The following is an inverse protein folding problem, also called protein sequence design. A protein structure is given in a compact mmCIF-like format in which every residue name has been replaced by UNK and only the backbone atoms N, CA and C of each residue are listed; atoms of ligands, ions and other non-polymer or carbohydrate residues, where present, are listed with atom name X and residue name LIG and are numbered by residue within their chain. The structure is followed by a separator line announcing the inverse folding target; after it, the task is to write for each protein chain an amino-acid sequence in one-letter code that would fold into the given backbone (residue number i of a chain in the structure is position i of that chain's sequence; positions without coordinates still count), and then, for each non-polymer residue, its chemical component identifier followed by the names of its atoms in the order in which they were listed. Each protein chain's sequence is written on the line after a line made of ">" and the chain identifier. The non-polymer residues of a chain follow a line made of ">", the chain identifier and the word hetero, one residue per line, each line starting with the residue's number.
data_IF_268259384554
#
_entry.id   IF_268259384554
#
_cell.length_a   1.000
_cell.length_b   1.000
_cell.length_c   1.000
_cell.angle_alpha   90.00
_cell.angle_beta   90.00
_cell.angle_gamma   90.00
#
_symmetry.space_group_name_H-M   'P 1'
#
loop_
_entity.id
_entity.type
_entity.pdbx_description
1 polymer ?
#
# COMPACT_ATOMS: atom_id res chain seq x y z
N UNK A 1 34.70 65.07 -11.68
CA UNK A 1 35.43 66.06 -11.21
C UNK A 1 36.29 65.69 -10.11
N UNK A 2 37.56 66.58 -10.49
CA UNK A 2 37.97 67.23 -9.38
C UNK A 2 39.26 66.79 -7.87
N UNK A 3 40.51 66.42 -7.88
CA UNK A 3 41.54 67.76 -7.88
C UNK A 3 42.56 66.46 -7.47
N UNK A 4 43.41 66.19 -8.32
CA UNK A 4 44.66 67.04 -8.64
C UNK A 4 45.31 68.29 -7.10
N UNK A 5 46.68 67.87 -6.49
CA UNK A 5 47.55 68.99 -6.66
C UNK A 5 48.46 68.54 -5.23
N UNK A 6 49.58 67.95 -5.68
CA UNK A 6 51.15 69.09 -5.59
C UNK A 6 51.20 69.34 -4.31
N UNK A 7 52.43 69.04 -3.79
CA UNK A 7 53.80 69.65 -3.47
C UNK A 7 55.03 68.80 -3.53
N UNK A 8 56.07 69.49 -3.89
CA UNK A 8 57.63 69.25 -4.32
C UNK A 8 58.28 70.44 -3.03
N UNK A 9 59.53 69.40 -2.55
CA UNK A 9 60.51 70.29 -1.90
C UNK A 9 60.95 69.72 -0.92
N UNK A 10 62.44 69.56 -0.41
CA UNK A 10 63.75 70.02 -0.79
C UNK A 10 64.97 69.39 -0.55
N UNK A 11 65.59 69.48 -1.37
CA UNK A 11 66.89 69.02 -1.61
C UNK A 11 67.63 69.75 0.32
N UNK A 12 68.78 69.03 0.52
CA UNK A 12 69.93 69.33 1.44
C UNK A 12 70.84 67.84 1.76
N UNK A 13 72.08 67.46 0.92
CA UNK A 13 73.48 68.00 0.75
C UNK A 13 74.43 68.02 2.38
N UNK A 14 74.98 66.63 1.70
CA UNK A 14 75.71 67.60 2.66
C UNK A 14 76.30 65.97 3.25
N UNK A 15 77.63 65.25 2.34
CA UNK A 15 78.83 64.21 3.13
C UNK A 15 79.49 64.57 4.90
N UNK A 16 79.48 63.30 5.10
CA UNK A 16 80.40 63.15 6.13
C UNK A 16 81.12 62.10 6.58
N UNK A 17 82.27 61.73 6.16
CA UNK A 17 83.29 61.07 6.16
C UNK A 17 83.66 60.14 7.62
N UNK A 18 83.22 59.43 8.31
CA UNK A 18 84.38 58.95 9.39
C UNK A 18 86.24 58.69 9.02
N UNK A 19 86.89 59.07 9.20
CA UNK A 19 88.05 59.14 9.41
C UNK A 19 88.65 58.16 10.41
N UNK A 20 89.45 56.70 10.34
CA UNK A 20 90.25 56.11 10.89
C UNK A 20 90.41 56.17 11.79
N UNK A 21 90.38 54.60 12.29
CA UNK A 21 91.13 53.70 13.73
C UNK A 21 91.05 53.74 14.69
N UNK A 22 90.42 53.00 15.98
CA UNK A 22 90.54 52.60 16.53
C UNK A 22 90.59 51.05 16.87
N UNK A 23 91.26 50.13 16.36
CA UNK A 23 90.89 48.67 16.56
C UNK A 23 90.82 48.64 18.38
N UNK A 24 90.29 48.32 18.99
CA UNK A 24 90.85 47.27 20.41
C UNK A 24 91.12 46.01 19.68
N UNK A 25 92.64 45.58 19.92
CA UNK A 25 93.83 44.69 20.08
C UNK A 25 93.00 43.91 21.04
N UNK A 26 92.12 42.89 21.36
CA UNK A 26 91.43 42.69 21.94
C UNK A 26 91.23 40.63 21.45
N UNK A 27 91.94 40.10 21.85
CA UNK A 27 92.52 38.68 22.68
C UNK A 27 91.25 38.01 21.27
N UNK A 28 91.63 37.46 20.31
CA UNK A 28 90.77 36.07 19.45
C UNK A 28 91.09 34.72 20.48
N UNK A 29 90.66 35.02 21.51
CA UNK A 29 90.88 33.39 22.06
C UNK A 29 90.36 32.46 21.77
N UNK A 30 91.02 31.42 21.67
CA UNK A 30 90.99 30.12 20.65
C UNK A 30 89.45 29.67 20.78
N UNK A 31 89.12 30.23 22.63
CA UNK A 31 87.19 29.52 22.10
C UNK A 31 86.45 30.32 21.30
N UNK A 32 86.43 31.38 20.99
CA UNK A 32 85.69 32.11 19.85
C UNK A 32 84.99 31.24 18.62
N UNK A 33 86.65 30.53 18.25
CA UNK A 33 86.90 29.87 17.01
C UNK A 33 85.43 28.44 17.18
N UNK A 34 85.69 28.01 18.37
CA UNK A 34 84.97 26.92 18.90
C UNK A 34 83.83 27.48 19.31
N UNK A 35 83.14 28.27 19.46
CA UNK A 35 82.11 28.93 19.75
C UNK A 35 81.66 29.15 18.14
N UNK A 36 81.64 29.67 17.05
CA UNK A 36 81.38 29.83 15.88
C UNK A 36 81.25 28.42 15.41
N UNK A 37 82.17 27.44 15.27
CA UNK A 37 81.95 26.17 15.08
C UNK A 37 80.33 25.36 15.71
N UNK A 38 80.30 25.82 16.79
CA UNK A 38 79.31 25.25 17.73
C UNK A 38 77.72 25.65 17.04
N UNK A 39 77.88 27.00 16.31
CA UNK A 39 76.85 27.75 16.34
C UNK A 39 76.17 27.78 14.86
N UNK A 40 77.31 27.30 14.20
CA UNK A 40 77.28 26.88 12.72
C UNK A 40 76.50 25.28 12.75
N UNK A 41 76.67 24.59 13.49
CA UNK A 41 76.91 23.09 13.74
C UNK A 41 75.09 23.02 14.46
N UNK A 42 74.77 24.26 15.22
CA UNK A 42 73.49 24.34 15.85
C UNK A 42 72.35 24.79 14.51
N UNK A 43 72.82 25.87 14.16
CA UNK A 43 72.30 26.48 12.56
C UNK A 43 71.95 25.27 11.74
N UNK A 44 72.89 24.44 11.39
CA UNK A 44 73.11 23.48 10.27
C UNK A 44 71.79 22.41 11.05
N UNK A 45 71.56 21.96 12.15
CA UNK A 45 70.78 20.98 13.23
C UNK A 45 69.21 21.78 12.68
N UNK A 46 69.40 23.03 13.39
CA UNK A 46 67.92 23.58 12.82
C UNK A 46 67.41 23.49 11.84
N UNK A 47 68.10 23.70 10.52
CA UNK A 47 67.97 24.11 9.38
C UNK A 47 67.52 22.46 8.72
N UNK A 48 68.32 21.25 9.57
CA UNK A 48 67.70 20.04 8.97
C UNK A 48 66.38 19.39 9.87
N UNK A 49 66.38 19.63 11.31
CA UNK A 49 65.36 19.81 12.12
C UNK A 49 64.02 20.32 11.14
N UNK A 50 64.33 21.36 10.56
CA UNK A 50 62.82 22.13 9.84
C UNK A 50 62.90 21.37 8.68
N UNK A 51 63.79 21.20 7.81
CA UNK A 51 63.39 20.23 7.04
C UNK A 51 62.56 19.01 6.79
N UNK A 52 62.97 18.38 7.83
CA UNK A 52 62.53 17.21 8.56
C UNK A 52 60.85 17.13 8.97
N UNK A 53 60.64 18.09 9.85
CA UNK A 53 58.97 18.44 10.10
C UNK A 53 58.29 18.70 8.82
N UNK A 54 58.77 19.93 7.99
CA UNK A 54 58.15 20.02 6.78
C UNK A 54 58.02 18.74 5.88
N UNK A 55 58.93 17.93 5.49
CA UNK A 55 58.39 16.56 5.16
C UNK A 55 57.49 15.66 5.81
N UNK A 56 57.54 16.17 7.43
CA UNK A 56 56.60 15.45 8.41
C UNK A 56 55.23 15.54 7.28
N UNK A 57 54.95 16.77 7.85
CA UNK A 57 53.88 17.43 7.49
C UNK A 57 53.24 17.73 6.36
N UNK A 58 53.98 17.70 5.02
CA UNK A 58 53.86 16.94 3.62
C UNK A 58 53.81 15.84 3.36
N UNK A 59 54.28 15.13 3.67
CA UNK A 59 54.24 13.62 3.45
C UNK A 59 53.39 12.64 4.20
N UNK A 60 53.42 13.08 5.54
CA UNK A 60 52.56 12.54 6.66
C UNK A 60 51.24 13.11 6.96
N UNK A 61 50.77 14.59 7.45
CA UNK A 61 50.22 14.98 7.53
C UNK A 61 49.19 15.86 6.57
N UNK A 62 49.51 16.27 5.40
CA UNK A 62 48.66 17.05 4.42
C UNK A 62 48.07 15.60 3.86
N UNK A 63 48.77 14.46 3.82
CA UNK A 63 47.49 13.20 3.08
C UNK A 63 46.72 12.46 4.08
N UNK A 64 46.95 12.38 5.38
CA UNK A 64 46.31 12.16 6.34
C UNK A 64 45.15 12.78 6.77
N UNK A 65 44.94 14.19 6.32
CA UNK A 65 44.29 15.51 6.23
C UNK A 65 43.40 15.20 5.51
N UNK A 66 43.86 14.24 4.07
CA UNK A 66 43.05 14.58 2.62
C UNK A 66 42.21 13.13 2.81
N UNK A 67 42.99 12.16 3.40
CA UNK A 67 41.94 10.78 3.97
C UNK A 67 40.97 11.24 5.23
N UNK A 68 41.30 11.61 6.12
CA UNK A 68 40.18 11.81 6.72
C UNK A 68 38.91 12.98 6.72
N UNK A 69 39.26 14.10 5.26
CA UNK A 69 37.97 14.50 4.72
C UNK A 69 37.73 14.51 3.98
N UNK A 70 38.22 13.52 2.75
CA UNK A 70 38.14 12.55 2.03
C UNK A 70 36.65 11.98 2.19
N UNK A 71 37.21 10.60 2.98
CA UNK A 71 36.01 9.60 3.89
C UNK A 71 34.38 10.41 3.75
N UNK A 72 34.88 11.90 4.61
CA UNK A 72 33.64 13.07 5.00
C UNK A 72 32.86 13.64 4.10
N UNK A 73 33.78 13.87 2.89
CA UNK A 73 33.40 14.65 1.74
C UNK A 73 32.66 13.79 1.01
N UNK A 74 33.20 12.62 0.63
CA UNK A 74 32.53 11.63 -0.36
C UNK A 74 31.23 10.74 -0.19
N UNK A 75 30.48 11.62 0.84
CA UNK A 75 28.96 11.41 1.42
C UNK A 75 28.35 11.74 0.10
N UNK A 76 28.72 11.72 -1.34
CA UNK A 76 27.70 11.15 -2.74
C UNK A 76 27.32 9.85 -2.68
N UNK A 77 26.76 9.30 -1.25
CA UNK A 77 25.17 8.60 -0.99
C UNK A 77 24.23 9.48 -1.57
N UNK A 78 23.44 9.74 -2.32
CA UNK A 78 22.47 10.91 -3.09
C UNK A 78 21.04 10.12 -1.33
N UNK A 79 21.00 11.76 -0.91
CA UNK A 79 19.73 11.80 -0.19
C UNK A 79 18.59 10.72 -1.02
N UNK A 80 18.88 9.17 -0.26
CA UNK A 80 17.65 8.46 -1.36
C UNK A 80 15.92 8.71 -0.58
N UNK A 81 15.70 9.78 -1.33
CA UNK A 81 14.38 10.43 -1.17
C UNK A 81 13.38 9.37 -1.10
N UNK A 82 13.07 8.10 0.45
CA UNK A 82 12.01 7.29 0.30
C UNK A 82 10.66 7.94 -0.07
N UNK A 83 10.20 7.25 -0.67
CA UNK A 83 8.92 7.95 -0.69
C UNK A 83 7.99 7.36 0.38
N UNK A 84 7.41 8.34 1.67
CA UNK A 84 6.66 7.76 2.57
C UNK A 84 4.92 7.73 2.23
N UNK A 85 4.72 8.13 1.39
CA UNK A 85 3.26 8.29 0.78
C UNK A 85 2.29 7.37 0.84
N UNK A 86 1.56 7.01 1.48
CA UNK A 86 0.55 5.96 1.10
C UNK A 86 0.04 6.08 0.30
N UNK A 87 -0.53 5.23 -0.77
CA UNK A 87 -1.52 5.63 -1.97
C UNK A 87 -3.01 5.64 -1.41
N UNK A 88 -3.76 6.08 -2.43
CA UNK A 88 -4.81 5.56 -1.82
C UNK A 88 -6.09 4.40 -2.01
N UNK A 89 -6.72 4.55 -0.37
CA UNK A 89 -7.74 3.34 -0.43
C UNK A 89 -7.94 3.04 -1.31
N UNK A 90 -8.30 1.61 -1.97
CA UNK A 90 -9.06 1.06 -2.92
C UNK A 90 -10.38 1.25 -2.32
N UNK A 91 -11.56 1.54 -3.65
CA UNK A 91 -12.60 1.32 -3.41
C UNK A 91 -13.61 -0.03 -4.37
N UNK A 92 -14.07 -0.83 -3.58
CA UNK A 92 -14.55 -2.11 -3.91
C UNK A 92 -16.03 -1.57 -4.29
N UNK A 93 -16.65 -1.79 -5.81
CA UNK A 93 -17.74 -2.55 -5.92
C UNK A 93 -18.11 -3.48 -5.09
N UNK A 94 -19.31 -3.11 -4.09
CA UNK A 94 -20.19 -4.09 -3.28
C UNK A 94 -20.32 -5.55 -3.93
N UNK A 95 -19.73 -6.63 -3.50
CA UNK A 95 -19.68 -8.00 -3.50
C UNK A 95 -21.37 -8.41 -3.11
N UNK A 96 -21.95 -9.19 -3.90
CA UNK A 96 -23.50 -9.64 -3.44
C UNK A 96 -23.19 -10.03 -2.32
N UNK A 97 -24.46 -10.19 -1.35
CA UNK A 97 -24.67 -10.30 0.02
C UNK A 97 -24.50 -11.86 0.19
N UNK A 98 -25.23 -12.37 -0.94
CA UNK A 98 -25.54 -13.60 -0.84
C UNK A 98 -24.96 -14.56 -2.58
N UNK A 99 -24.10 -15.72 -2.62
CA UNK A 99 -24.14 -16.33 -4.16
C UNK A 99 -23.96 -17.43 -3.90
N UNK A 100 -24.70 -18.43 -5.26
CA UNK A 100 -24.38 -19.91 -5.00
C UNK A 100 -23.16 -20.02 -5.89
N UNK A 101 -22.49 -18.78 -6.41
CA UNK A 101 -20.94 -19.12 -7.16
C UNK A 101 -20.00 -18.84 -6.30
N UNK A 102 -19.28 -20.25 -6.19
CA UNK A 102 -17.98 -20.02 -5.18
C UNK A 102 -16.81 -18.78 -5.45
N UNK A 103 -16.77 -19.06 -7.31
CA UNK A 103 -16.20 -17.81 -7.83
C UNK A 103 -16.99 -16.91 -7.66
N UNK A 104 -16.55 -15.25 -7.37
CA UNK A 104 -17.20 -13.90 -7.72
C UNK A 104 -15.66 -13.58 -8.03
N UNK A 105 -16.22 -12.05 -9.22
CA UNK A 105 -15.66 -10.96 -9.50
C UNK A 105 -15.57 -9.99 -8.31
N UNK A 106 -14.59 -9.59 -7.77
CA UNK A 106 -14.47 -8.29 -7.57
C UNK A 106 -14.05 -6.95 -7.96
N UNK A 107 -14.53 -6.16 -8.35
CA UNK A 107 -14.15 -4.93 -9.64
C UNK A 107 -14.35 -3.46 -8.48
N UNK A 108 -13.58 -2.62 -9.05
CA UNK A 108 -13.62 -1.12 -8.20
C UNK A 108 -12.38 -0.26 -8.97
N UNK A 109 -12.15 0.52 -7.82
CA UNK A 109 -11.20 1.45 -8.44
C UNK A 109 -9.82 1.70 -7.26
N UNK A 110 -9.08 2.09 -7.90
CA UNK A 110 -7.75 2.83 -6.88
C UNK A 110 -6.89 3.28 -7.11
N UNK A 111 -5.64 3.63 -6.78
CA UNK A 111 -4.58 4.15 -7.37
C UNK A 111 -4.19 3.71 -8.48
N UNK A 112 -3.61 4.33 -9.77
CA UNK A 112 -2.98 3.59 -10.64
C UNK A 112 -1.63 2.84 -10.44
N UNK A 113 -1.53 2.48 -11.52
CA UNK A 113 0.01 2.18 -10.92
C UNK A 113 0.31 1.05 -9.88
N UNK A 114 -0.39 1.02 -8.96
CA UNK A 114 -0.06 0.67 -7.46
C UNK A 114 -1.00 -0.98 -7.51
N UNK A 115 -0.09 -1.95 -6.94
CA UNK A 115 -0.51 -2.91 -6.53
C UNK A 115 -1.93 -3.10 -5.67
N UNK A 116 -2.90 -3.78 -5.82
CA UNK A 116 -4.12 -4.23 -5.05
C UNK A 116 -4.00 -5.70 -4.20
N UNK A 117 -4.13 -5.61 -3.05
CA UNK A 117 -3.70 -6.69 -2.27
C UNK A 117 -5.27 -6.78 -1.29
N UNK A 118 -5.85 -8.09 -1.73
CA UNK A 118 -6.58 -8.61 -1.18
C UNK A 118 -6.81 -9.43 -0.28
N UNK A 119 -7.40 -9.10 0.87
CA UNK A 119 -7.85 -9.86 2.06
C UNK A 119 -9.00 -10.87 2.19
N UNK A 120 -8.64 -12.18 1.97
CA UNK A 120 -9.97 -12.79 2.15
C UNK A 120 -10.38 -13.95 3.43
N UNK A 121 -11.30 -13.67 4.56
CA UNK A 121 -11.10 -14.08 5.49
C UNK A 121 -9.93 -13.96 6.32
N UNK A 122 -9.93 -13.01 6.27
CA UNK A 122 -8.24 -12.40 7.87
C UNK A 122 -6.82 -12.97 6.56
N UNK A 123 -7.32 -13.23 5.55
CA UNK A 123 -5.42 -13.92 5.38
C UNK A 123 -5.64 -13.41 3.60
N UNK A 124 -4.19 -12.87 3.60
CA UNK A 124 -3.80 -12.27 2.14
C UNK A 124 -4.08 -13.43 1.03
N UNK A 125 -5.04 -12.98 0.38
CA UNK A 125 -5.54 -13.96 -0.68
C UNK A 125 -4.20 -13.90 -2.18
N UNK A 126 -4.96 -12.50 -2.95
CA UNK A 126 -4.23 -12.59 -4.28
C UNK A 126 -3.77 -11.38 -4.45
N UNK A 127 -3.15 -11.10 -5.51
CA UNK A 127 -2.60 -9.39 -5.41
C UNK A 127 -2.81 -9.53 -7.20
N UNK A 128 -3.56 -8.07 -7.53
CA UNK A 128 -3.57 -7.84 -9.01
C UNK A 128 -2.57 -6.10 -9.00
N UNK A 129 -2.06 -5.80 -9.98
CA UNK A 129 -1.65 -4.00 -10.35
C UNK A 129 -2.84 -3.55 -10.62
N UNK A 130 -3.38 -2.32 -10.49
CA UNK A 130 -4.67 -1.59 -10.49
C UNK A 130 -3.80 -0.99 -12.24
N UNK A 131 -4.97 -1.05 -13.04
CA UNK A 131 -5.04 -0.40 -14.58
C UNK A 131 -4.65 1.09 -14.57
N UNK A 132 -4.18 1.07 -15.54
CA UNK A 132 -3.63 3.13 -15.57
C UNK A 132 -4.92 4.23 -15.44
N UNK A 133 -6.21 3.64 -15.68
CA UNK A 133 -7.81 4.24 -15.48
C UNK A 133 -7.45 4.41 -13.86
N UNK A 134 -7.14 3.56 -13.23
CA UNK A 134 -7.48 3.16 -11.87
C UNK A 134 -8.68 2.37 -11.54
N UNK A 135 -8.85 1.50 -12.85
CA UNK A 135 -9.79 0.29 -12.76
C UNK A 135 -8.99 -0.83 -12.25
N UNK A 136 -10.04 -2.16 -11.44
CA UNK A 136 -9.44 -3.34 -11.25
C UNK A 136 -10.72 -4.67 -11.29
N UNK A 137 -10.11 -5.49 -11.85
CA UNK A 137 -11.28 -7.06 -11.40
C UNK A 137 -10.08 -7.89 -10.96
N UNK A 138 -10.55 -8.40 -9.71
CA UNK A 138 -9.86 -9.70 -9.20
C UNK A 138 -10.75 -10.81 -8.79
N UNK A 139 -10.69 -12.15 -9.52
CA UNK A 139 -11.05 -13.03 -9.23
C UNK A 139 -11.05 -14.16 -7.77
N UNK A 140 -11.85 -14.25 -6.88
CA UNK A 140 -11.84 -14.71 -5.69
C UNK A 140 -13.07 -16.28 -5.79
N UNK A 141 -12.24 -17.12 -5.28
CA UNK A 141 -13.48 -18.22 -4.36
C UNK A 141 -13.35 -18.56 -3.17
N UNK A 142 -14.86 -18.32 -3.04
CA UNK A 142 -14.73 -17.98 -1.77
C UNK A 142 -15.43 -19.69 -1.18
N UNK A 143 -15.20 -19.80 0.46
CA UNK A 143 -15.45 -20.77 0.97
C UNK A 143 -16.87 -20.87 1.26
N UNK A 144 -17.47 -22.03 1.52
CA UNK A 144 -19.19 -22.60 2.02
C UNK A 144 -19.43 -21.40 3.37
N UNK A 145 -20.20 -20.87 3.14
CA UNK A 145 -20.86 -19.51 4.66
C UNK A 145 -20.28 -18.57 4.37
N UNK A 146 -20.12 -18.08 5.30
CA UNK A 146 -19.79 -16.44 5.47
C UNK A 146 -18.56 -16.09 4.85
N UNK A 147 -17.58 -15.26 4.13
CA UNK A 147 -16.86 -14.90 3.67
C UNK A 147 -17.10 -13.24 4.12
N UNK A 148 -15.52 -12.93 4.81
CA UNK A 148 -15.27 -11.30 4.91
C UNK A 148 -14.37 -10.80 3.94
N UNK A 149 -14.45 -10.40 2.90
CA UNK A 149 -13.97 -9.59 1.90
C UNK A 149 -13.29 -8.28 1.82
N UNK A 150 -11.85 -7.66 2.01
CA UNK A 150 -11.16 -6.50 2.35
C UNK A 150 -9.97 -6.52 1.24
N UNK A 151 -9.79 -5.15 1.12
CA UNK A 151 -8.38 -5.02 0.22
C UNK A 151 -7.96 -3.40 0.83
N UNK A 152 -6.41 -3.56 0.02
CA UNK A 152 -5.84 -2.24 0.21
C UNK A 152 -4.90 -1.92 -0.50
N UNK A 153 -4.03 -1.27 -0.78
CA UNK A 153 -3.21 -0.72 -1.77
C UNK A 153 -1.71 -0.78 -1.24
N UNK A 154 -0.83 -1.21 -2.12
CA UNK A 154 0.35 -1.24 -2.03
C UNK A 154 1.25 -0.34 -2.88
N UNK A 155 2.13 0.87 -2.90
CA UNK A 155 2.51 1.49 -3.96
C UNK A 155 4.12 0.85 -4.03
N UNK A 156 4.76 1.44 -4.91
CA UNK A 156 6.20 0.89 -5.72
C UNK A 156 7.18 1.21 -4.80
N UNK A 157 6.83 1.31 -3.65
CA UNK A 157 8.17 1.88 -2.69
C UNK A 157 7.61 1.21 -1.47
N UNK A 158 6.80 -0.04 -1.70
CA UNK A 158 6.10 -0.48 -0.96
C UNK A 158 5.07 0.12 0.72
N UNK A 159 4.66 1.12 0.04
CA UNK A 159 3.93 1.89 0.76
C UNK A 159 2.56 1.62 0.87
N UNK A 160 1.70 1.12 2.27
CA UNK A 160 0.69 0.04 2.37
C UNK A 160 -0.67 1.46 2.36
N UNK A 161 -2.18 1.29 2.01
CA UNK A 161 -2.85 2.02 2.31
C UNK A 161 -3.82 1.29 3.42
N UNK A 162 -4.80 2.62 3.99
CA UNK A 162 -5.53 1.69 4.73
C UNK A 162 -6.08 0.59 4.17
N UNK A 163 -6.84 -0.15 4.83
CA UNK A 163 -7.84 -1.28 4.09
C UNK A 163 -9.54 -0.56 3.99
N UNK A 164 -10.00 -1.64 3.18
CA UNK A 164 -11.60 -0.69 2.74
C UNK A 164 -12.26 -1.17 3.88
N UNK A 165 -13.37 -0.86 4.07
CA UNK A 165 -14.60 -1.61 4.92
C UNK A 165 -14.13 -3.26 4.59
N UNK A 166 -15.04 -4.11 5.65
CA UNK A 166 -15.23 -5.27 5.41
C UNK A 166 -16.59 -5.17 4.27
N UNK A 167 -16.53 -6.39 3.43
CA UNK A 167 -17.76 -7.00 2.63
C UNK A 167 -17.84 -8.01 3.53
N UNK A 168 -19.11 -8.60 3.36
CA UNK A 168 -19.76 -9.92 3.97
C UNK A 168 -20.41 -10.25 2.77
N UNK A 169 -20.28 -11.37 2.20
CA UNK A 169 -20.65 -12.57 1.38
C UNK A 169 -21.27 -14.39 2.13
N UNK A 170 -22.72 -14.16 1.79
CA UNK A 170 -22.90 -15.64 2.16
C UNK A 170 -22.46 -16.72 0.83
N UNK A 171 -21.72 -17.20 0.51
CA UNK A 171 -21.54 -18.70 -0.36
C UNK A 171 -22.48 -19.84 0.20
N UNK A 172 -23.86 -19.85 -0.61
CA UNK A 172 -24.76 -21.22 -0.07
C UNK A 172 -25.00 -21.62 -1.55
N UNK A 173 -24.92 -22.98 -1.60
CA UNK A 173 -24.50 -23.89 -2.75
C UNK A 173 -26.20 -24.61 -2.24
N UNK A 174 -26.23 -24.89 -1.41
CA UNK A 174 -27.76 -25.62 -1.11
C UNK A 174 -28.95 -24.97 -1.60
N UNK A 175 -29.87 -25.48 -2.17
CA UNK A 175 -31.10 -25.54 -2.32
C UNK A 175 -32.29 -25.23 -1.49
N UNK A 176 -33.26 -24.35 -1.83
CA UNK A 176 -34.30 -24.52 -0.54
C UNK A 176 -35.23 -25.74 -0.35
N UNK A 177 -35.28 -26.46 0.60
CA UNK A 177 -36.26 -27.71 0.73
C UNK A 177 -37.33 -26.80 0.25
N UNK A 178 -38.25 -27.70 -0.25
CA UNK A 178 -39.63 -27.81 -0.84
C UNK A 178 -40.42 -28.51 -0.57
N UNK A 179 -41.41 -28.21 0.58
CA UNK A 179 -42.60 -29.92 1.15
C UNK A 179 -44.47 -29.15 0.49
N UNK A 180 -45.17 -29.74 -0.27
CA UNK A 180 -46.49 -29.73 0.04
C UNK A 180 -47.24 -30.67 1.34
N UNK A 181 -47.56 -29.87 1.71
CA UNK A 181 -48.46 -30.41 2.88
C UNK A 181 -50.11 -30.98 2.72
N UNK A 182 -50.89 -29.63 1.82
CA UNK A 182 -52.30 -30.14 1.73
C UNK A 182 -52.36 -28.81 0.41
N UNK A 183 -52.95 -29.78 -0.17
CA UNK A 183 -53.51 -30.79 -1.15
C UNK A 183 -52.38 -31.53 -1.41
N UNK A 184 -52.80 -32.68 -1.09
CA UNK A 184 -51.60 -33.47 -2.27
C UNK A 184 -51.58 -33.79 -3.57
N UNK A 185 -50.57 -34.05 -4.25
CA UNK A 185 -50.32 -34.35 -5.48
C UNK A 185 -51.30 -35.28 -6.31
N UNK A 186 -52.14 -34.32 -7.73
CA UNK A 186 -52.59 -35.55 -8.00
C UNK A 186 -54.22 -35.63 -7.31
N UNK A 187 -54.62 -34.73 -6.31
CA UNK A 187 -55.71 -34.91 -5.79
C UNK A 187 -56.96 -34.22 -6.87
N UNK A 188 -58.14 -34.52 -6.52
CA UNK A 188 -59.33 -34.27 -7.19
C UNK A 188 -60.03 -33.80 -6.66
N UNK A 189 -61.31 -33.51 -6.99
CA UNK A 189 -61.92 -31.75 -6.60
C UNK A 189 -63.17 -31.68 -7.50
N UNK A 190 -64.54 -32.50 -6.67
CA UNK A 190 -65.93 -32.75 -7.34
C UNK A 190 -66.76 -31.79 -7.39
N UNK A 191 -66.74 -30.88 -6.92
CA UNK A 191 -67.71 -30.27 -5.63
C UNK A 191 -67.48 -28.87 -5.88
N UNK A 192 -68.75 -27.36 -6.32
CA UNK A 192 -67.91 -26.22 -6.11
C UNK A 192 -67.79 -25.52 -4.88
N UNK A 193 -67.75 -26.14 -3.89
CA UNK A 193 -66.93 -25.96 -2.56
C UNK A 193 -66.03 -26.07 -2.50
N UNK A 194 -65.57 -27.08 -3.49
CA UNK A 194 -63.72 -27.56 -3.20
C UNK A 194 -62.92 -26.67 -5.01
N UNK A 195 -63.67 -26.15 -5.49
CA UNK A 195 -63.07 -25.32 -6.75
C UNK A 195 -61.93 -24.18 -6.33
N UNK A 196 -62.01 -23.63 -5.25
CA UNK A 196 -60.61 -22.52 -4.66
C UNK A 196 -60.17 -23.78 -3.17
N UNK A 197 -58.61 -24.07 -3.68
CA UNK A 197 -58.16 -24.78 -2.59
C UNK A 197 -57.28 -24.39 -1.78
N UNK A 198 -56.70 -24.12 -0.93
CA UNK A 198 -55.92 -23.63 0.16
C UNK A 198 -54.38 -24.67 -0.06
N UNK A 199 -53.48 -23.95 -0.72
CA UNK A 199 -52.21 -24.76 -0.83
C UNK A 199 -51.37 -24.68 0.10
N UNK A 200 -51.04 -25.57 0.96
CA UNK A 200 -50.26 -25.15 2.22
C UNK A 200 -48.66 -26.40 2.12
N UNK A 201 -47.97 -25.32 2.31
CA UNK A 201 -46.61 -26.15 2.08
C UNK A 201 -45.37 -25.59 3.41
N UNK A 202 -44.60 -25.85 2.82
CA UNK A 202 -43.24 -25.85 3.83
C UNK A 202 -42.20 -25.86 3.12
N UNK A 203 -41.20 -24.73 3.48
CA UNK A 203 -39.82 -24.41 2.63
C UNK A 203 -38.79 -23.81 4.09
N UNK A 204 -37.64 -23.50 3.30
CA UNK A 204 -36.49 -23.28 4.71
C UNK A 204 -37.24 -21.56 5.13
N UNK A 205 -36.36 -20.94 6.15
CA UNK A 205 -36.85 -19.66 6.69
C UNK A 205 -36.37 -18.78 5.82
N UNK A 206 -36.71 -17.76 5.09
CA UNK A 206 -36.53 -16.70 4.75
C UNK A 206 -36.23 -17.14 3.21
N UNK A 207 -36.29 -18.07 2.99
CA UNK A 207 -36.69 -18.53 1.19
C UNK A 207 -37.81 -17.83 0.65
N UNK A 208 -37.80 -17.50 -0.80
CA UNK A 208 -39.36 -16.88 -1.30
C UNK A 208 -40.26 -17.94 -2.07
N UNK A 209 -41.20 -18.05 -2.23
CA UNK A 209 -41.94 -19.14 -2.78
C UNK A 209 -43.10 -18.31 -3.75
N UNK A 210 -42.89 -18.92 -4.93
CA UNK A 210 -43.95 -18.50 -6.07
C UNK A 210 -44.40 -19.20 -6.49
N UNK A 211 -46.16 -19.54 -6.72
CA UNK A 211 -47.00 -19.99 -7.52
C UNK A 211 -47.55 -19.35 -8.25
N UNK A 212 -47.53 -20.44 -9.35
CA UNK A 212 -47.97 -19.62 -10.92
C UNK A 212 -47.17 -18.51 -11.14
N UNK A 213 -46.27 -18.18 -10.87
CA UNK A 213 -45.41 -16.81 -10.63
C UNK A 213 -46.05 -15.86 -9.67
N UNK A 214 -46.55 -16.16 -9.24
CA UNK A 214 -46.80 -15.18 -7.83
C UNK A 214 -46.37 -15.36 -6.66
N UNK A 215 -45.65 -14.35 -6.01
CA UNK A 215 -45.02 -14.35 -4.39
C UNK A 215 -45.92 -14.56 -3.37
N UNK A 216 -45.30 -15.63 -3.15
CA UNK A 216 -45.87 -16.19 -1.79
C UNK A 216 -44.86 -15.95 -0.33
N UNK A 217 -45.08 -15.01 0.48
CA UNK A 217 -44.40 -14.97 2.31
C UNK A 217 -44.45 -16.09 3.07
N UNK A 218 -43.49 -17.07 3.20
CA UNK A 218 -43.26 -18.00 4.34
C UNK A 218 -43.40 -17.52 5.72
N UNK A 219 -44.14 -17.81 6.82
CA UNK A 219 -44.07 -16.83 8.24
C UNK A 219 -42.74 -17.38 8.48
N UNK A 220 -42.36 -17.03 9.84
CA UNK A 220 -41.29 -17.60 10.47
C UNK A 220 -41.04 -18.88 10.68
N UNK A 221 -41.79 -19.97 10.61
CA UNK A 221 -41.35 -21.24 10.51
C UNK A 221 -41.48 -22.13 9.31
N UNK A 222 -41.44 -20.88 7.67
CA UNK A 222 -41.39 -21.62 6.56
C UNK A 222 -42.80 -22.32 6.51
N UNK A 223 -43.57 -21.76 6.80
CA UNK A 223 -45.16 -22.26 6.33
C UNK A 223 -45.73 -21.28 5.49
N UNK A 224 -46.14 -21.86 4.07
CA UNK A 224 -46.89 -20.53 3.57
C UNK A 224 -48.12 -21.69 3.26
N UNK A 225 -49.40 -20.18 2.69
CA UNK A 225 -50.29 -20.88 2.33
C UNK A 225 -50.85 -20.11 0.97
N UNK A 226 -51.43 -20.79 0.17
CA UNK A 226 -52.16 -19.78 -1.03
C UNK A 226 -53.45 -20.46 -1.65
N UNK A 227 -54.47 -19.48 -2.02
CA UNK A 227 -55.75 -19.83 -2.07
C UNK A 227 -55.64 -20.27 -3.84
N UNK A 228 -55.63 -20.81 -4.51
CA UNK A 228 -56.08 -21.18 -5.77
C UNK A 228 -56.94 -21.47 -6.47
N UNK A 229 -57.59 -20.89 -7.29
CA UNK A 229 -59.05 -21.43 -7.98
C UNK A 229 -58.62 -21.98 -9.36
N UNK A 230 -59.11 -23.66 -9.60
CA UNK A 230 -59.28 -24.30 -10.14
C UNK A 230 -60.33 -23.99 -10.98
N UNK A 231 -59.69 -24.24 -12.38
CA UNK A 231 -60.68 -24.59 -13.61
C UNK A 231 -61.18 -25.87 -14.00
N UNK A 232 -62.46 -25.88 -14.81
CA UNK A 232 -62.19 -27.14 -15.14
C UNK A 232 -61.35 -28.12 -15.70
N UNK A 233 -61.31 -29.43 -15.11
CA UNK A 233 -59.96 -30.23 -16.34
C UNK A 233 -58.82 -30.28 -15.16
N UNK A 234 -57.32 -30.54 -16.13
CA UNK A 234 -56.47 -30.51 -15.41
C UNK A 234 -55.91 -29.10 -15.03
N UNK A 235 -55.55 -28.91 -13.73
CA UNK A 235 -55.12 -27.99 -13.55
C UNK A 235 -53.51 -28.05 -13.41
N UNK A 236 -52.28 -27.37 -13.52
CA UNK A 236 -50.74 -27.41 -13.25
C UNK A 236 -50.59 -26.06 -12.68
N UNK A 237 -49.69 -26.59 -11.92
CA UNK A 237 -50.08 -25.51 -10.55
C UNK A 237 -47.91 -25.50 -10.74
N UNK A 238 -47.44 -24.91 -10.99
CA UNK A 238 -45.76 -24.47 -10.68
C UNK A 238 -45.70 -23.57 -9.19
N UNK A 239 -45.08 -24.78 -8.53
CA UNK A 239 -44.22 -23.73 -7.19
C UNK A 239 -42.77 -24.10 -7.07
N UNK A 240 -42.45 -23.00 -7.45
CA UNK A 240 -40.46 -22.49 -6.89
C UNK A 240 -40.43 -22.11 -5.08
N UNK A 241 -39.02 -22.12 -4.74
CA UNK A 241 -39.01 -21.90 -3.87
C UNK A 241 -37.33 -21.22 -4.08
N UNK A 242 -37.24 -20.56 -3.89
CA UNK A 242 -35.80 -19.41 -4.17
C UNK A 242 -35.35 -18.65 -2.86
N UNK A 243 -34.12 -19.07 -2.47
CA UNK A 243 -33.38 -18.53 -1.08
C UNK A 243 -32.69 -17.11 -1.66
N UNK A 244 -31.45 -16.47 -0.55
CA UNK A 244 -31.05 -15.77 -0.51
C UNK A 244 -29.83 -15.25 -1.79
N UNK A 245 -29.29 -16.25 -1.74
CA UNK A 245 -28.24 -16.98 -2.71
C UNK A 245 -28.85 -17.31 -3.95
N UNK A 246 -29.99 -17.54 -4.22
CA UNK A 246 -30.77 -17.76 -5.48
C UNK A 246 -30.65 -19.60 -5.95
N UNK A 247 -30.29 -20.04 -5.08
CA UNK A 247 -30.90 -21.60 -5.42
C UNK A 247 -32.46 -21.43 -5.01
N UNK A 248 -32.43 -22.69 -6.10
CA UNK A 248 -33.68 -23.05 -6.07
C UNK A 248 -34.45 -24.21 -6.36
N UNK A 249 -35.59 -24.58 -6.05
CA UNK A 249 -35.87 -25.78 -5.87
C UNK A 249 -37.58 -25.77 -6.22
N UNK A 250 -38.08 -26.69 -7.34
CA UNK A 250 -39.71 -26.78 -8.26
C UNK A 250 -39.86 -27.85 -7.70
N UNK A 251 -41.65 -27.72 -7.75
CA UNK A 251 -42.78 -28.24 -7.77
C UNK A 251 -43.49 -28.32 -8.89
N UNK A 252 -43.97 -29.27 -9.56
CA UNK A 252 -45.23 -29.32 -10.62
C UNK A 252 -46.33 -30.18 -10.30
N UNK A 253 -47.33 -29.48 -9.78
CA UNK A 253 -48.58 -30.52 -9.10
C UNK A 253 -49.65 -30.32 -10.38
N UNK A 254 -50.37 -31.10 -9.94
CA UNK A 254 -51.92 -31.42 -11.05
C UNK A 254 -53.06 -31.71 -9.81
N UNK A 255 -54.02 -30.80 -9.81
CA UNK A 255 -54.70 -31.22 -9.64
C UNK A 255 -56.44 -31.19 -10.78
N UNK A 256 -56.77 -31.96 -10.49
CA UNK A 256 -58.23 -32.58 -11.35
C UNK A 256 -59.05 -31.66 -10.62
N UNK A 257 -60.15 -30.56 -11.65
CA UNK A 257 -61.42 -30.31 -11.08
C UNK A 257 -62.92 -30.55 -12.23
N UNK A 258 -64.05 -31.45 -11.24
CA UNK A 258 -64.80 -31.39 -12.30
C UNK A 258 -66.06 -31.12 -11.65
N UNK A 259 -67.23 -30.88 -12.31
CA UNK A 259 -68.75 -30.46 -11.16
C UNK A 259 -69.20 -31.58 -11.98
#
# INVERSE_FOLDING_TARGET
>A
MSKIRRRINSKSRISNRPNYKNTPSGVYSRRMNSEKKKVVHQTITIVVVAIVVLLVFVFIIIPGFFKLTGDFFDSSTPFQQSDEIAPQVPILSAPPAATSSANIKVTGFGEPESDLILVLNGRKDDSIKINEDGSFEIGIILDEGENTIAAYSLDKAENESAATRDYVTLLDTEAPSLEILEPADGSSFESRTNQSINLKGKTDVGAKIYINNRVVFPNDEGLFEHSILLVEGENKIEVHAEDKAKNSTKINLVYNFKL
#
